data_IF_373084323954
#
_entry.id   IF_373084323954
#
_cell.length_a   1.000
_cell.length_b   1.000
_cell.length_c   1.000
_cell.angle_alpha   90.00
_cell.angle_beta   90.00
_cell.angle_gamma   90.00
#
_symmetry.space_group_name_H-M   'P 1'
#
loop_
_entity.id
_entity.type
_entity.pdbx_description
1 polymer ?
#
# COMPACT_ATOMS: atom_id res chain seq x y z
N UNK A 1 -3.54 -0.74 29.76
CA UNK A 1 -3.23 -0.02 28.83
C UNK A 1 -1.99 0.54 27.71
N UNK A 2 -1.03 -0.02 28.12
CA UNK A 2 0.03 -0.66 27.65
C UNK A 2 0.66 -1.73 26.19
N UNK A 3 -0.10 -2.88 26.82
CA UNK A 3 -0.57 -4.06 26.14
C UNK A 3 -0.69 -3.79 24.68
N UNK A 4 -1.14 -2.46 23.71
CA UNK A 4 -2.08 -2.78 23.02
C UNK A 4 -0.89 -2.08 21.43
N UNK A 5 0.23 -1.64 21.79
CA UNK A 5 1.27 -1.45 20.90
C UNK A 5 2.37 -2.21 20.07
N UNK A 6 2.35 -3.07 20.98
CA UNK A 6 3.19 -4.16 20.65
C UNK A 6 2.93 -4.99 20.08
N UNK A 7 1.60 -5.31 19.81
CA UNK A 7 0.69 -6.15 18.59
C UNK A 7 0.60 -5.33 17.28
N UNK A 8 1.17 -3.65 17.39
CA UNK A 8 1.38 -3.19 16.01
C UNK A 8 2.40 -2.77 15.45
N UNK A 9 3.63 -3.62 16.40
CA UNK A 9 5.21 -3.29 15.90
C UNK A 9 5.97 -4.38 14.83
N UNK A 10 6.23 -4.20 13.90
CA UNK A 10 6.98 -4.69 12.89
C UNK A 10 7.87 -5.75 13.38
N UNK A 11 8.19 -6.43 14.16
CA UNK A 11 8.78 -7.72 14.96
C UNK A 11 10.56 -7.58 13.92
N UNK A 12 9.99 -8.11 12.80
CA UNK A 12 11.21 -8.95 12.17
C UNK A 12 10.96 -7.96 10.70
N UNK A 13 12.76 -7.79 10.09
CA UNK A 13 12.68 -6.84 9.01
C UNK A 13 11.87 -7.78 8.10
N UNK A 14 10.83 -6.75 7.50
CA UNK A 14 10.29 -6.62 6.04
C UNK A 14 11.18 -7.11 5.04
N UNK A 15 11.54 -7.74 4.46
CA UNK A 15 11.78 -7.45 3.01
C UNK A 15 11.92 -6.43 2.24
N UNK A 16 12.23 -5.26 1.76
CA UNK A 16 12.31 -4.38 1.02
C UNK A 16 13.77 -4.36 0.35
N UNK A 17 13.65 -3.84 -1.05
CA UNK A 17 14.40 -3.78 -1.95
C UNK A 17 14.43 -2.06 -2.10
N UNK A 18 15.05 -1.16 -2.04
CA UNK A 18 14.93 0.26 -2.04
C UNK A 18 15.60 0.29 -3.80
N UNK A 19 14.84 1.15 -4.32
CA UNK A 19 14.90 1.30 -5.79
C UNK A 19 16.09 2.71 -5.99
N UNK A 20 15.60 3.65 -5.25
CA UNK A 20 16.09 5.24 -5.14
C UNK A 20 16.27 5.28 -4.19
N UNK A 21 15.87 6.94 -3.64
CA UNK A 21 16.20 7.59 -2.25
C UNK A 21 14.87 7.75 -1.24
N UNK A 22 14.12 6.83 -1.36
CA UNK A 22 12.60 6.78 -0.84
C UNK A 22 13.10 6.52 0.60
N UNK A 23 13.92 6.12 1.30
CA UNK A 23 14.19 5.17 2.85
C UNK A 23 14.72 6.91 3.19
N UNK A 24 16.13 7.29 2.59
CA UNK A 24 16.18 8.41 3.11
C UNK A 24 15.14 9.65 3.24
N UNK A 25 14.49 9.60 2.10
CA UNK A 25 13.58 11.08 2.01
C UNK A 25 11.99 10.49 3.17
N UNK A 26 12.01 9.80 3.19
CA UNK A 26 11.16 9.47 4.35
C UNK A 26 11.72 9.60 5.67
N UNK A 27 12.60 9.19 5.95
CA UNK A 27 13.40 9.30 7.27
C UNK A 27 13.37 11.05 7.45
N UNK A 28 14.14 11.87 6.80
CA UNK A 28 13.71 12.83 6.58
C UNK A 28 12.12 13.69 7.17
N UNK A 29 11.58 13.09 5.81
CA UNK A 29 9.81 13.32 6.21
C UNK A 29 9.63 13.16 7.70
N UNK A 30 10.03 12.00 7.93
CA UNK A 30 9.67 11.98 9.32
C UNK A 30 9.69 12.24 10.15
N UNK A 31 11.42 13.19 10.32
CA UNK A 31 11.93 13.64 11.21
C UNK A 31 11.41 15.53 11.53
N UNK A 32 10.66 15.96 10.91
CA UNK A 32 9.79 16.98 10.65
C UNK A 32 8.50 16.78 10.69
N UNK A 33 7.72 14.93 11.15
CA UNK A 33 6.40 14.55 11.05
C UNK A 33 5.72 15.07 9.92
N UNK A 34 6.19 15.26 8.49
CA UNK A 34 5.45 15.66 7.37
C UNK A 34 4.41 14.65 7.06
N UNK A 35 3.68 14.73 7.05
CA UNK A 35 2.57 13.62 6.48
C UNK A 35 2.56 13.41 4.79
N UNK A 36 3.23 12.51 4.54
CA UNK A 36 3.10 10.95 3.53
C UNK A 36 2.23 10.65 2.46
N UNK A 37 2.75 10.81 1.16
CA UNK A 37 1.78 9.92 0.24
C UNK A 37 2.16 9.43 -0.17
N UNK A 38 2.39 7.79 -0.63
CA UNK A 38 2.92 7.14 -1.79
C UNK A 38 2.05 6.84 -2.92
N UNK A 39 2.29 7.28 -3.93
CA UNK A 39 1.38 7.40 -5.29
C UNK A 39 2.29 5.89 -6.32
N UNK A 40 1.66 5.51 -6.69
CA UNK A 40 2.26 4.18 -7.96
C UNK A 40 1.33 3.20 -8.50
N UNK A 41 1.43 2.81 -9.20
CA UNK A 41 0.61 1.36 -9.52
C UNK A 41 0.41 0.51 -7.97
N UNK A 42 -0.61 -0.56 -8.83
CA UNK A 42 -0.94 -1.76 -7.72
C UNK A 42 0.24 -2.71 -7.76
N UNK A 43 0.77 -3.25 -6.48
CA UNK A 43 1.07 -4.36 -6.21
C UNK A 43 3.08 -4.29 -6.61
N UNK A 44 3.48 -2.85 -6.93
CA UNK A 44 4.94 -2.51 -6.57
C UNK A 44 5.59 -2.43 -5.59
N UNK A 45 4.90 -2.43 -4.25
CA UNK A 45 5.65 -2.63 -3.17
C UNK A 45 5.74 -1.18 -1.94
N UNK A 46 4.22 -0.53 -2.57
CA UNK A 46 3.98 0.69 -1.11
C UNK A 46 3.75 0.33 0.38
N UNK A 47 2.74 -0.47 0.34
CA UNK A 47 2.70 -1.12 1.88
C UNK A 47 3.73 -2.04 2.42
N UNK A 48 4.60 -2.89 1.52
CA UNK A 48 5.98 -3.19 2.13
C UNK A 48 6.88 -2.09 2.54
N UNK A 49 6.88 -0.91 1.62
CA UNK A 49 7.80 0.36 2.00
C UNK A 49 7.87 0.48 3.22
N UNK A 50 6.06 0.88 3.50
CA UNK A 50 5.66 1.52 5.25
C UNK A 50 6.12 0.37 6.03
N UNK A 51 5.90 -0.46 6.07
CA UNK A 51 6.04 -1.92 6.63
C UNK A 51 7.76 -2.02 7.29
N UNK A 52 8.86 -1.70 6.26
CA UNK A 52 9.98 -1.97 5.87
C UNK A 52 10.59 -0.43 7.03
N UNK A 53 9.76 1.01 6.43
CA UNK A 53 9.66 2.23 7.44
C UNK A 53 9.43 1.99 8.49
N UNK A 54 8.55 1.75 8.97
CA UNK A 54 7.93 0.84 10.24
C UNK A 54 8.89 0.58 11.33
N UNK A 55 8.95 -0.77 10.71
CA UNK A 55 10.22 -1.55 11.35
C UNK A 55 11.79 -0.80 11.80
N UNK A 56 12.26 0.00 10.45
CA UNK A 56 13.56 1.18 10.79
C UNK A 56 13.59 1.83 11.72
N UNK A 57 12.24 2.47 12.17
CA UNK A 57 12.11 3.64 12.73
C UNK A 57 11.31 3.50 14.08
N UNK A 58 11.73 2.23 14.70
CA UNK A 58 10.91 1.63 15.72
C UNK A 58 9.44 1.90 15.91
N UNK A 59 9.01 2.05 15.01
CA UNK A 59 7.44 2.34 15.24
C UNK A 59 6.45 1.63 14.97
N UNK A 60 5.50 1.49 15.84
CA UNK A 60 4.25 0.52 15.70
C UNK A 60 3.08 1.31 14.30
N UNK A 61 3.25 0.35 13.26
CA UNK A 61 2.36 0.23 12.15
C UNK A 61 0.57 0.01 11.97
N UNK A 62 -0.66 1.10 12.40
CA UNK A 62 -1.78 0.87 11.94
C UNK A 62 -1.86 0.89 10.34
N UNK A 63 -2.75 -0.20 9.79
CA UNK A 63 -2.92 -0.21 8.79
C UNK A 63 -4.22 -0.16 8.61
N UNK A 64 -4.95 0.39 8.02
CA UNK A 64 -6.64 0.96 7.58
C UNK A 64 -6.69 0.84 6.38
N UNK A 65 -7.62 -0.54 5.84
CA UNK A 65 -7.45 -1.11 4.42
C UNK A 65 -8.83 -0.04 4.10
N UNK A 66 -9.00 1.12 3.33
CA UNK A 66 -9.60 2.02 2.73
C UNK A 66 -10.52 1.35 1.73
N UNK A 67 -11.81 1.64 1.78
CA UNK A 67 -13.15 1.01 1.14
C UNK A 67 -14.28 2.12 1.10
N UNK A 68 -14.98 1.96 0.45
CA UNK A 68 -16.53 2.84 0.41
C UNK A 68 -17.44 2.68 1.13
N UNK A 69 -17.33 1.43 2.33
CA UNK A 69 -18.28 1.42 2.95
C UNK A 69 -17.67 2.01 4.63
N UNK A 70 -16.46 2.89 4.60
CA UNK A 70 -15.94 3.58 5.78
C UNK A 70 -16.49 4.74 6.25
N UNK A 71 -16.44 4.93 6.96
CA UNK A 71 -17.14 5.72 7.82
C UNK A 71 -15.84 6.49 8.93
N UNK A 72 -16.21 8.06 8.76
CA UNK A 72 -15.55 9.00 9.47
C UNK A 72 -15.22 7.95 10.87
N UNK A 73 -16.05 7.50 11.28
CA UNK A 73 -16.75 6.97 12.99
C UNK A 73 -15.58 5.59 12.88
N UNK A 74 -15.46 4.77 11.85
CA UNK A 74 -14.72 3.96 11.87
C UNK A 74 -13.27 4.06 12.18
N UNK A 75 -12.59 5.61 11.59
CA UNK A 75 -11.32 5.80 11.66
C UNK A 75 -11.33 6.76 12.85
N UNK A 76 -11.98 7.27 13.82
CA UNK A 76 -12.11 8.11 14.65
C UNK A 76 -12.51 7.02 16.00
N UNK A 77 -13.62 6.68 15.57
CA UNK A 77 -14.11 5.42 16.86
C UNK A 77 -15.68 6.13 17.71
N UNK A 78 -16.00 5.28 17.68
CA UNK A 78 -17.41 5.10 18.20
C UNK A 78 -17.80 4.73 19.79
N UNK A 79 -19.08 4.96 20.28
CA UNK A 79 -19.44 4.39 21.33
C UNK A 79 -20.14 2.47 20.80
N UNK A 80 -19.83 1.63 21.58
CA UNK A 80 -20.33 0.39 22.04
C UNK A 80 -21.73 0.87 23.43
N UNK A 81 -22.11 -0.17 22.84
CA UNK A 81 -23.03 -0.97 23.88
C UNK A 81 -22.62 -1.96 24.63
N UNK A 82 -22.38 -2.36 25.68
CA UNK A 82 -22.10 -3.64 26.38
C UNK A 82 -22.99 -3.96 27.37
N UNK A 83 -22.56 -4.65 28.23
CA UNK A 83 -23.78 -4.99 29.26
C UNK A 83 -23.82 -4.30 30.59
N UNK A 84 -22.51 -3.38 30.48
CA UNK A 84 -22.36 -2.83 31.72
C UNK A 84 -22.35 -1.38 31.48
N UNK A 85 -23.38 -0.83 30.20
CA UNK A 85 -23.37 0.73 30.02
C UNK A 85 -22.33 0.75 28.25
N UNK A 86 -22.60 2.06 28.40
CA UNK A 86 -22.03 2.61 26.94
C UNK A 86 -20.58 3.03 27.66
N UNK A 87 -19.58 2.29 26.23
CA UNK A 87 -18.32 2.53 26.27
C UNK A 87 -17.67 3.02 25.07
N UNK A 88 -16.50 4.26 25.50
CA UNK A 88 -16.13 4.56 23.83
C UNK A 88 -15.08 3.64 23.40
N UNK A 89 -14.62 3.45 22.32
CA UNK A 89 -14.05 2.67 21.43
C UNK A 89 -13.17 3.17 20.32
N UNK A 90 -11.79 4.24 20.67
CA UNK A 90 -10.81 4.51 19.38
C UNK A 90 -11.39 3.99 18.56
N UNK A 91 -11.05 4.35 17.27
CA UNK A 91 -10.89 4.00 16.16
C UNK A 91 -9.03 3.75 15.93
N UNK A 92 -8.52 3.34 15.30
CA UNK A 92 -7.27 3.16 14.28
C UNK A 92 -6.50 4.46 14.28
N UNK A 93 -6.86 5.38 13.31
CA UNK A 93 -6.86 6.78 13.31
C UNK A 93 -6.41 7.32 14.64
N UNK A 94 -7.37 7.39 15.90
CA UNK A 94 -7.44 7.98 17.07
C UNK A 94 -6.43 7.26 18.28
N UNK A 95 -6.24 6.24 17.79
CA UNK A 95 -5.13 5.17 18.62
C UNK A 95 -3.97 5.73 18.23
N UNK A 96 -3.58 5.54 16.59
CA UNK A 96 -2.43 6.14 16.32
C UNK A 96 -1.94 7.31 16.70
N UNK A 97 -2.80 8.59 16.90
CA UNK A 97 -2.53 9.84 17.16
C UNK A 97 -2.21 9.97 18.95
N UNK A 98 -2.60 9.32 19.43
CA UNK A 98 -2.64 9.14 20.51
C UNK A 98 -1.04 8.51 21.44
N UNK A 99 -1.08 7.40 20.38
CA UNK A 99 0.42 6.23 20.88
C UNK A 99 1.35 6.81 20.16
N UNK A 100 1.45 7.71 19.35
CA UNK A 100 2.60 7.88 18.45
C UNK A 100 3.09 6.91 17.21
N UNK A 101 1.98 6.17 17.14
CA UNK A 101 2.56 5.15 15.79
C UNK A 101 2.07 5.64 14.42
N UNK A 102 2.48 5.36 13.69
CA UNK A 102 2.52 5.32 12.57
C UNK A 102 1.40 5.01 11.74
N UNK A 103 0.31 5.73 10.97
CA UNK A 103 -1.02 5.29 10.50
C UNK A 103 -1.28 5.32 9.22
N UNK A 104 -0.96 4.38 8.89
CA UNK A 104 -1.02 3.76 6.94
C UNK A 104 -2.87 4.10 6.59
N UNK A 105 -3.09 4.59 5.73
CA UNK A 105 -4.47 4.37 5.30
C UNK A 105 -4.38 3.87 3.83
N UNK A 106 -4.38 2.61 3.36
CA UNK A 106 -3.92 2.15 1.86
C UNK A 106 -5.22 2.13 1.21
N UNK A 107 -4.80 2.96 -0.14
CA UNK A 107 -6.25 3.33 -1.14
C UNK A 107 -6.91 4.29 -0.36
N UNK A 108 -6.85 5.13 -0.05
CA UNK A 108 -7.15 6.04 0.19
C UNK A 108 -8.75 6.72 -0.15
N UNK A 109 -8.48 7.07 -1.40
CA UNK A 109 -9.46 7.54 -2.36
C UNK A 109 -10.43 6.24 -2.45
N UNK A 110 -10.27 4.86 -1.98
CA UNK A 110 -12.01 4.08 -1.72
C UNK A 110 -12.55 4.99 -0.97
N UNK A 111 -12.08 5.33 0.18
CA UNK A 111 -13.02 5.75 1.39
C UNK A 111 -13.47 6.88 0.66
N UNK A 112 -14.81 7.25 1.47
CA UNK A 112 -15.98 8.13 1.18
C UNK A 112 -15.52 9.23 1.51
N UNK A 113 -15.83 10.71 0.65
CA UNK A 113 -15.40 11.61 0.87
C UNK A 113 -14.88 12.37 2.09
N UNK A 114 -16.07 12.32 3.37
CA UNK A 114 -16.47 12.55 4.10
C UNK A 114 -15.56 12.26 5.30
N UNK A 115 -14.64 11.06 4.94
CA UNK A 115 -14.26 9.81 5.92
C UNK A 115 -12.80 10.35 5.44
N UNK A 116 -12.69 10.70 4.17
CA UNK A 116 -11.04 11.27 4.21
C UNK A 116 -10.46 13.49 4.58
N UNK A 117 -12.09 13.77 4.74
CA UNK A 117 -11.81 15.32 5.46
C UNK A 117 -11.24 15.28 7.04
N UNK A 118 -11.71 13.86 7.34
CA UNK A 118 -10.62 13.79 8.74
C UNK A 118 -9.62 13.80 8.79
N UNK A 119 -8.65 14.02 8.03
CA UNK A 119 -7.65 13.07 8.51
C UNK A 119 -6.79 14.88 8.84
N UNK A 120 -7.39 15.93 8.39
CA UNK A 120 -7.31 17.31 7.72
C UNK A 120 -6.42 18.09 8.90
N UNK A 121 -7.24 18.04 9.96
CA UNK A 121 -6.73 18.86 11.52
C UNK A 121 -5.53 18.39 11.63
N UNK A 122 -5.03 16.88 11.34
CA UNK A 122 -3.82 16.34 11.93
C UNK A 122 -2.54 16.60 10.79
N UNK A 123 -3.03 16.96 9.57
CA UNK A 123 -1.97 17.51 8.98
C UNK A 123 -1.46 19.18 9.03
N UNK A 124 -2.62 19.74 9.64
CA UNK A 124 -1.87 20.94 10.24
C UNK A 124 -1.18 21.27 10.86
N UNK A 125 -0.33 22.06 11.11
CA UNK A 125 0.49 22.78 12.30
C UNK A 125 -0.04 22.34 13.95
N UNK A 126 -1.36 22.46 14.22
CA UNK A 126 -2.03 21.98 15.30
C UNK A 126 -1.90 20.38 15.28
N UNK A 127 -1.64 19.92 14.76
CA UNK A 127 -2.06 17.60 14.95
C UNK A 127 -2.80 17.81 15.94
N UNK A 128 -3.93 18.05 15.69
CA UNK A 128 -4.89 17.40 16.66
C UNK A 128 -6.22 16.25 15.91
N UNK A 129 -6.45 15.87 16.62
CA UNK A 129 -7.92 15.21 16.15
C UNK A 129 -9.30 15.68 17.09
N UNK A 130 -10.57 16.03 16.70
CA UNK A 130 -11.70 15.99 17.16
C UNK A 130 -12.30 14.64 16.90
N UNK A 131 -12.39 14.54 18.56
CA UNK A 131 -13.80 13.43 18.59
C UNK A 131 -14.92 13.80 19.07
N UNK A 132 -15.45 14.45 18.18
CA UNK A 132 -16.71 15.54 18.60
C UNK A 132 -17.98 14.06 18.91
N UNK A 133 -17.84 13.26 18.77
CA UNK A 133 -19.17 12.27 19.61
C UNK A 133 -18.90 12.33 20.96
N UNK A 134 -17.28 12.24 21.09
CA UNK A 134 -16.56 11.94 22.81
C UNK A 134 -16.73 13.48 23.47
N UNK A 135 -16.79 14.17 22.73
CA UNK A 135 -16.30 15.85 23.17
C UNK A 135 -14.67 15.84 23.54
N UNK A 136 -14.17 15.36 22.75
CA UNK A 136 -12.56 15.21 23.36
C UNK A 136 -11.90 15.78 21.73
N UNK A 137 -11.21 16.84 22.59
CA UNK A 137 -9.91 16.83 21.31
C UNK A 137 -8.66 17.03 21.97
N UNK A 138 -8.28 15.55 21.04
CA UNK A 138 -6.91 14.84 21.14
C UNK A 138 -6.12 15.50 20.53
N UNK A 139 -4.70 16.17 20.81
CA UNK A 139 -3.45 16.50 20.76
C UNK A 139 -2.75 15.21 20.09
N UNK A 140 -2.17 15.17 19.24
CA UNK A 140 -1.94 14.26 18.22
C UNK A 140 -0.18 14.03 18.95
N UNK A 141 0.44 12.31 19.38
CA UNK A 141 1.39 12.55 20.33
C UNK A 141 2.58 13.01 19.10
N UNK A 142 3.77 13.58 19.58
CA UNK A 142 5.26 14.18 19.04
C UNK A 142 5.51 13.30 17.76
N UNK A 143 5.29 11.74 18.14
CA UNK A 143 6.06 10.52 17.39
C UNK A 143 5.23 10.48 16.27
N UNK A 144 3.67 10.67 16.33
CA UNK A 144 2.81 10.20 15.17
C UNK A 144 2.98 10.63 13.83
N UNK A 145 2.78 9.87 12.83
CA UNK A 145 2.87 10.33 11.83
C UNK A 145 2.03 9.35 10.79
N UNK A 146 1.21 10.35 9.73
CA UNK A 146 -0.03 9.83 8.94
C UNK A 146 0.92 9.10 7.79
N UNK A 147 0.23 8.43 7.24
CA UNK A 147 0.85 8.35 5.61
C UNK A 147 -0.49 7.48 4.93
N UNK A 148 -0.42 8.26 4.03
CA UNK A 148 -1.51 7.44 2.88
C UNK A 148 -0.87 7.27 1.23
N UNK A 149 -1.91 5.88 0.74
CA UNK A 149 -1.61 5.69 -0.34
C UNK A 149 -2.46 5.55 -1.48
N UNK A 150 -2.30 5.91 -2.75
CA UNK A 150 -3.40 5.72 -3.69
C UNK A 150 -2.77 5.49 -5.23
N UNK A 151 -3.70 4.74 -5.53
CA UNK A 151 -2.82 4.43 -7.34
C UNK A 151 -3.25 5.69 -8.74
N UNK A 152 -2.37 6.17 -8.94
CA UNK A 152 -3.20 7.39 -9.99
C UNK A 152 -3.50 6.62 -11.04
N UNK A 153 -4.75 7.21 -11.89
CA UNK A 153 -4.90 6.84 -12.63
C UNK A 153 -6.16 5.25 -13.01
N UNK A 154 -6.17 4.63 -11.47
CA UNK A 154 -6.94 3.42 -11.52
C UNK A 154 -8.51 3.77 -11.35
N UNK A 155 -8.59 4.91 -10.89
CA UNK A 155 -9.50 5.04 -10.52
C UNK A 155 -10.70 6.45 -11.03
N UNK A 156 -11.76 6.37 -11.48
CA UNK A 156 -12.35 7.55 -12.38
C UNK A 156 -12.28 8.19 -11.70
N UNK A 157 -12.17 9.48 -12.68
CA UNK A 157 -11.93 10.97 -12.25
C UNK A 157 -12.51 11.79 -11.12
N UNK A 158 -13.73 11.44 -11.06
CA UNK A 158 -14.35 11.37 -10.05
C UNK A 158 -14.46 10.73 -8.55
N UNK A 159 -13.32 10.09 -8.50
CA UNK A 159 -12.85 9.33 -7.17
C UNK A 159 -11.27 10.16 -6.74
N UNK A 160 -10.67 10.79 -7.40
CA UNK A 160 -9.21 11.33 -7.59
C UNK A 160 -9.05 11.90 -5.61
N UNK A 161 -8.22 12.33 -5.61
CA UNK A 161 -8.16 13.05 -4.13
C UNK A 161 -7.83 14.63 -4.29
N UNK A 162 -8.67 15.80 -3.55
CA UNK A 162 -9.46 17.06 -3.92
C UNK A 162 -7.90 17.47 -3.93
N UNK A 163 -7.73 18.36 -4.56
CA UNK A 163 -6.63 19.39 -4.47
C UNK A 163 -5.92 19.69 -2.75
N UNK A 164 -7.34 20.18 -1.99
CA UNK A 164 -7.15 20.78 -0.72
C UNK A 164 -6.10 19.81 0.13
N UNK A 165 -7.04 18.09 -0.35
CA UNK A 165 -5.45 16.83 0.42
C UNK A 165 -4.77 16.68 0.42
N UNK A 166 -4.10 16.59 -1.05
CA UNK A 166 -2.93 16.46 -1.87
C UNK A 166 -1.84 17.55 -1.16
N UNK A 167 -2.18 19.02 -1.51
CA UNK A 167 -1.49 20.01 -0.47
C UNK A 167 -0.74 19.83 0.51
N UNK A 168 -1.11 19.03 1.39
CA UNK A 168 -1.16 18.62 3.00
C UNK A 168 0.01 17.79 2.85
N UNK A 169 0.34 17.17 1.64
CA UNK A 169 1.11 15.71 2.23
C UNK A 169 2.30 16.10 1.14
N UNK A 170 3.55 15.97 1.88
CA UNK A 170 4.91 15.29 0.64
C UNK A 170 4.20 14.23 0.30
N UNK A 171 5.27 13.56 -1.07
CA UNK A 171 4.89 12.54 -1.98
C UNK A 171 5.84 11.69 -2.55
N UNK A 172 5.60 10.75 -2.15
CA UNK A 172 6.99 9.39 -2.89
C UNK A 172 6.36 8.72 -4.15
N UNK A 173 6.59 8.94 -5.45
CA UNK A 173 6.39 8.21 -6.61
C UNK A 173 7.27 7.03 -6.44
N UNK A 174 6.54 5.64 -6.40
CA UNK A 174 6.55 4.52 -6.96
C UNK A 174 6.14 4.20 -8.15
N UNK A 175 7.12 3.45 -8.73
CA UNK A 175 6.88 2.43 -10.14
C UNK A 175 6.89 1.17 -9.94
N UNK A 176 6.96 -0.03 -10.84
CA UNK A 176 7.70 -1.23 -10.98
C UNK A 176 9.54 -1.17 -11.13
N UNK A 177 10.18 -1.54 -10.35
CA UNK A 177 11.30 -1.65 -10.35
C UNK A 177 12.21 -1.66 -12.00
N UNK A 178 13.04 -1.34 -12.26
CA UNK A 178 14.26 -1.93 -13.32
C UNK A 178 14.18 -3.37 -13.26
N UNK A 179 14.71 -3.92 -14.75
CA UNK A 179 14.74 -5.28 -14.97
C UNK A 179 15.19 -5.87 -13.59
N UNK A 180 16.43 -5.94 -13.28
CA UNK A 180 17.46 -6.73 -12.75
C UNK A 180 17.03 -6.30 -11.20
N UNK A 181 16.85 -4.91 -10.56
CA UNK A 181 16.21 -4.88 -9.31
C UNK A 181 14.74 -5.40 -9.18
N UNK A 182 14.20 -5.60 -10.12
CA UNK A 182 12.53 -6.83 -10.33
C UNK A 182 12.78 -8.23 -9.92
N UNK A 183 13.90 -8.47 -10.77
CA UNK A 183 14.59 -9.69 -11.03
C UNK A 183 14.82 -10.72 -9.53
N UNK A 184 15.48 -9.61 -8.95
CA UNK A 184 16.33 -9.83 -7.65
C UNK A 184 15.24 -10.00 -6.75
N UNK A 185 14.28 -9.12 -6.73
CA UNK A 185 12.89 -9.47 -5.63
C UNK A 185 11.89 -10.32 -5.79
N UNK A 186 11.64 -10.90 -7.00
CA UNK A 186 10.86 -11.83 -7.40
C UNK A 186 11.76 -13.17 -7.15
N UNK A 187 13.30 -12.95 -7.04
CA UNK A 187 14.02 -14.38 -6.87
C UNK A 187 14.22 -14.67 -5.23
N UNK A 188 14.01 -13.66 -4.52
CA UNK A 188 14.31 -13.40 -2.76
C UNK A 188 12.87 -13.89 -2.34
N UNK A 189 11.63 -13.61 -3.01
CA UNK A 189 10.68 -13.64 -2.60
C UNK A 189 9.65 -14.71 -2.87
N UNK A 190 10.60 -15.67 -4.00
CA UNK A 190 9.91 -17.16 -4.58
C UNK A 190 10.95 -18.06 -4.16
N UNK A 191 12.51 -18.04 -4.19
CA UNK A 191 13.23 -18.78 -3.80
C UNK A 191 13.42 -19.31 -5.42
N UNK A 192 12.89 -18.94 -6.54
CA UNK A 192 13.11 -19.30 -8.11
C UNK A 192 14.63 -19.07 -8.25
N UNK A 193 15.20 -19.21 -9.38
CA UNK A 193 16.69 -19.20 -9.90
C UNK A 193 16.35 -17.23 -10.28
N UNK A 194 17.66 -17.02 -10.19
CA UNK A 194 17.90 -15.31 -11.09
C UNK A 194 17.25 -15.27 -12.84
N UNK A 195 17.74 -16.40 -13.05
CA UNK A 195 17.17 -16.47 -14.55
C UNK A 195 15.61 -16.72 -15.38
N UNK A 196 15.20 -17.34 -13.95
CA UNK A 196 13.52 -17.36 -14.48
C UNK A 196 13.05 -16.36 -13.79
N UNK A 197 13.19 -15.91 -12.34
CA UNK A 197 13.53 -14.68 -12.24
C UNK A 197 12.89 -13.40 -13.60
N UNK A 198 14.09 -13.32 -13.69
CA UNK A 198 14.68 -12.08 -15.09
C UNK A 198 13.34 -12.90 -16.52
N UNK A 199 13.22 -13.76 -16.85
CA UNK A 199 12.07 -14.71 -17.67
C UNK A 199 10.61 -13.47 -17.06
N UNK A 200 10.45 -14.21 -15.76
CA UNK A 200 8.97 -13.78 -15.52
C UNK A 200 9.09 -12.27 -15.45
N UNK A 201 9.75 -11.32 -15.40
CA UNK A 201 10.25 -9.72 -15.82
C UNK A 201 9.96 -9.94 -17.03
N UNK A 202 10.49 -10.04 -17.71
CA UNK A 202 10.73 -9.80 -19.58
C UNK A 202 9.36 -9.92 -19.62
N UNK A 203 8.08 -11.01 -19.25
CA UNK A 203 6.68 -11.22 -19.49
C UNK A 203 6.29 -10.13 -19.11
N UNK A 204 6.26 -9.74 -18.05
CA UNK A 204 5.86 -8.37 -17.48
C UNK A 204 5.85 -6.72 -18.01
N UNK A 205 7.06 -6.85 -18.51
CA UNK A 205 7.69 -5.59 -19.46
C UNK A 205 6.67 -5.60 -20.65
N UNK A 206 6.65 -6.97 -21.55
CA UNK A 206 5.94 -7.09 -22.58
C UNK A 206 4.46 -6.84 -22.31
N UNK A 207 3.71 -6.93 -20.80
CA UNK A 207 2.25 -6.71 -21.22
C UNK A 207 2.28 -5.63 -20.13
N UNK A 208 3.49 -4.42 -19.67
CA UNK A 208 3.25 -3.02 -18.86
C UNK A 208 3.46 -2.22 -20.62
N UNK A 209 3.90 -2.78 -21.73
CA UNK A 209 3.78 -2.16 -22.85
C UNK A 209 2.45 -2.17 -23.62
N UNK A 210 1.90 -3.32 -23.30
CA UNK A 210 0.67 -2.55 -23.65
C UNK A 210 -0.56 -2.50 -23.08
N UNK A 211 -0.25 -1.54 -22.26
CA UNK A 211 -0.94 -0.96 -21.26
C UNK A 211 -1.23 0.72 -22.25
N UNK A 212 -2.83 0.49 -22.25
CA UNK A 212 -3.47 1.64 -22.80
C UNK A 212 -3.69 1.44 -24.56
N UNK A 213 -3.15 0.02 -24.89
CA UNK A 213 -3.14 -0.81 -26.08
C UNK A 213 -3.99 -2.47 -25.49
N UNK A 214 -5.15 -2.19 -25.12
CA UNK A 214 -6.00 -3.71 -25.01
C UNK A 214 -5.75 -3.87 -23.54
N UNK A 215 -4.84 -3.40 -22.84
CA UNK A 215 -4.98 -3.81 -21.45
C UNK A 215 -5.09 -2.38 -20.60
N UNK A 216 -5.59 -2.25 -19.52
CA UNK A 216 -5.95 -1.08 -18.41
C UNK A 216 -4.64 -0.91 -17.74
N UNK A 217 -4.29 -1.97 -17.27
CA UNK A 217 -3.01 -2.51 -16.31
C UNK A 217 -2.16 -3.19 -16.66
N UNK A 218 -0.99 -3.50 -16.39
CA UNK A 218 0.35 -4.18 -16.86
C UNK A 218 0.78 -4.81 -15.42
N UNK A 219 1.24 -5.91 -15.76
CA UNK A 219 1.17 -6.71 -14.60
C UNK A 219 2.06 -6.60 -13.55
N UNK A 220 1.67 -6.72 -12.37
CA UNK A 220 2.31 -6.39 -11.23
C UNK A 220 3.26 -7.19 -10.71
N UNK A 221 4.62 -6.60 -9.53
CA UNK A 221 5.16 -7.17 -9.08
C UNK A 221 5.06 -8.54 -8.55
N UNK A 222 3.46 -7.94 -7.72
CA UNK A 222 2.76 -9.16 -6.87
C UNK A 222 2.36 -10.18 -7.93
N UNK A 223 1.85 -10.10 -9.35
CA UNK A 223 1.64 -11.07 -9.58
C UNK A 223 2.59 -12.14 -10.39
N UNK A 224 4.10 -11.26 -10.61
CA UNK A 224 5.30 -12.15 -10.82
C UNK A 224 5.62 -13.13 -9.42
N UNK A 225 5.56 -12.63 -8.35
CA UNK A 225 5.75 -13.20 -7.41
C UNK A 225 4.91 -14.86 -6.55
N UNK A 226 3.86 -14.80 -7.66
CA UNK A 226 2.89 -15.47 -7.35
C UNK A 226 3.28 -16.41 -8.33
N UNK A 227 3.55 -16.42 -9.68
CA UNK A 227 3.80 -17.27 -10.69
C UNK A 227 5.00 -17.51 -10.50
N UNK A 228 6.46 -17.00 -9.93
CA UNK A 228 7.77 -17.45 -9.24
C UNK A 228 7.29 -18.30 -8.47
N UNK A 229 6.48 -18.18 -7.35
CA UNK A 229 5.97 -19.23 -6.05
C UNK A 229 5.03 -20.45 -6.39
N UNK A 230 4.24 -20.21 -7.80
CA UNK A 230 4.04 -21.69 -7.75
C UNK A 230 5.17 -22.33 -9.17
N UNK A 231 5.98 -21.67 -9.74
CA UNK A 231 7.11 -22.94 -10.23
C UNK A 231 8.21 -23.44 -9.37
N UNK A 232 8.35 -22.39 -7.72
CA UNK A 232 9.28 -23.17 -7.05
C UNK A 232 8.90 -24.60 -6.56
N UNK A 233 7.06 -24.25 -6.60
CA UNK A 233 6.34 -25.75 -5.82
C UNK A 233 6.30 -26.87 -7.19
N UNK A 234 6.94 -26.78 -8.03
CA UNK A 234 6.96 -27.30 -9.53
C UNK A 234 6.10 -27.44 -10.58
N UNK A 235 4.63 -26.23 -10.38
CA UNK A 235 4.60 -26.12 -11.49
C UNK A 235 4.93 -25.75 -12.44
N UNK A 236 4.55 -26.65 -13.91
CA UNK A 236 5.24 -26.11 -14.87
C UNK A 236 4.99 -24.62 -15.29
N UNK A 237 6.35 -23.71 -15.58
CA UNK A 237 6.53 -22.04 -15.81
C UNK A 237 5.27 -21.85 -16.78
N UNK A 238 5.27 -22.72 -17.80
CA UNK A 238 4.05 -22.19 -18.77
C UNK A 238 2.43 -21.88 -18.53
N UNK A 239 1.87 -22.72 -17.47
CA UNK A 239 0.90 -23.00 -16.77
C UNK A 239 1.02 -22.01 -15.35
N UNK A 240 2.06 -21.86 -14.70
CA UNK A 240 2.24 -21.11 -13.81
C UNK A 240 2.24 -19.39 -14.13
N UNK A 241 2.81 -19.54 -15.27
CA UNK A 241 2.70 -18.27 -15.99
C UNK A 241 0.99 -17.57 -16.29
N UNK A 242 0.22 -18.80 -17.22
CA UNK A 242 -1.03 -18.43 -17.38
C UNK A 242 -2.29 -18.27 -16.32
N UNK A 243 -2.35 -18.70 -15.64
CA UNK A 243 -2.94 -18.97 -14.25
C UNK A 243 -2.49 -17.21 -13.27
N UNK A 244 -1.26 -16.53 -13.47
CA UNK A 244 -0.55 -15.85 -12.11
C UNK A 244 -0.47 -14.78 -12.94
N UNK A 245 -0.44 -14.54 -14.54
CA UNK A 245 0.12 -13.51 -14.91
C UNK A 245 -1.25 -13.23 -16.34
N UNK A 246 -1.50 -14.31 -16.92
CA UNK A 246 -2.30 -13.68 -17.95
C UNK A 246 -3.79 -13.94 -17.92
N UNK A 247 -4.61 -14.73 -16.94
CA UNK A 247 -6.25 -14.57 -17.06
C UNK A 247 -6.57 -13.51 -16.06
N UNK A 248 -5.98 -13.23 -14.41
CA UNK A 248 -6.34 -12.00 -14.21
C UNK A 248 -6.68 -10.86 -14.70
N UNK A 249 -5.39 -10.94 -15.74
CA UNK A 249 -5.48 -8.96 -16.03
C UNK A 249 -6.34 -8.93 -17.72
N UNK A 250 -6.97 -9.77 -17.95
CA UNK A 250 -7.57 -9.22 -19.17
C UNK A 250 -8.71 -10.72 -19.50
N UNK A 251 -9.98 -10.40 -20.15
CA UNK A 251 -10.52 -11.42 -20.68
C UNK A 251 -10.89 -11.25 -22.22
N UNK A 252 -10.22 -10.42 -22.71
CA UNK A 252 -10.27 -10.27 -24.20
C UNK A 252 -9.57 -11.44 -24.75
N UNK A 253 -9.91 -12.35 -25.68
CA UNK A 253 -8.88 -13.68 -26.44
C UNK A 253 -8.02 -12.83 -26.82
N UNK A 254 -8.23 -12.07 -27.97
CA UNK A 254 -6.69 -11.37 -28.58
C UNK A 254 -5.43 -11.32 -27.71
N UNK A 255 -5.66 -10.26 -26.53
CA UNK A 255 -4.96 -10.17 -25.82
C UNK A 255 -4.68 -11.16 -24.62
N UNK A 256 -5.26 -12.35 -24.27
CA UNK A 256 -4.78 -13.12 -23.86
C UNK A 256 -4.13 -14.34 -24.65
N UNK A 257 -4.39 -14.28 -26.01
CA UNK A 257 -3.50 -15.15 -26.88
C UNK A 257 -1.94 -14.72 -27.16
N UNK A 258 -1.72 -13.00 -27.16
CA UNK A 258 -0.72 -12.21 -26.88
C UNK A 258 0.04 -12.62 -26.01
N UNK A 259 -0.60 -12.13 -24.38
CA UNK A 259 0.02 -12.63 -23.73
C UNK A 259 0.41 -13.89 -23.45
N UNK A 260 0.03 -14.91 -23.70
CA UNK A 260 0.34 -16.32 -23.50
C UNK A 260 1.45 -16.94 -25.16
N UNK A 261 1.65 -16.36 -26.01
CA UNK A 261 2.61 -16.13 -27.32
C UNK A 261 3.92 -15.45 -26.51
N UNK A 262 3.64 -14.44 -25.48
CA UNK A 262 4.86 -13.84 -25.30
C UNK A 262 5.38 -14.90 -23.94
N UNK A 263 4.42 -15.60 -23.13
CA UNK A 263 5.12 -16.41 -22.15
C UNK A 263 5.85 -17.61 -23.04
N UNK A 264 5.04 -18.02 -23.60
CA UNK A 264 5.80 -19.43 -24.70
C UNK A 264 7.32 -19.17 -25.39
N UNK A 265 8.39 -17.22 -24.94
CA UNK A 265 9.05 -16.71 -25.81
C UNK A 265 10.12 -16.90 -24.81
N UNK A 266 8.96 -17.05 -23.52
CA UNK A 266 10.41 -17.71 -22.77
C UNK A 266 10.99 -18.29 -21.89
N UNK A 267 9.53 -19.45 -21.93
CA UNK A 267 9.73 -20.63 -21.21
C UNK A 267 9.15 -21.84 -22.43
#
# INVERSE_FOLDING_TARGET
MSDNLESYRVSEQPYYRPVADEVELYEAAYSVRMPMMLKGPTGCGKTRFVEYMAWKLNKPLITVACNEDMTASDLVGRFLLDANGTRWQDGPLAMAARLGAICYLDEIVEARQDTTVVIHPLTDNRRVLPLEKKGELVKAHPDFQIVISYNPGYQSLMKDLKQSTKQRFGALDFNYPEHDIEAEIVAHETGVSIQDAGKLVGIAERARNLKGHGLDEGISTRMLIYAGSLIAQGVAAQAACRVALVRPITDDPDMRDALDAAVATFF
#
